data_IF_004302172372
#
_entry.id   IF_004302172372
#
_cell.length_a   1.000
_cell.length_b   1.000
_cell.length_c   1.000
_cell.angle_alpha   90.00
_cell.angle_beta   90.00
_cell.angle_gamma   90.00
#
_symmetry.space_group_name_H-M   'P 1'
#
loop_
_entity.id
_entity.type
_entity.pdbx_description
1 polymer ?
#
# COMPACT_ATOMS: atom_id res chain seq x y z
N UNK A 1 17.14 3.96 -8.98
CA UNK A 1 16.60 2.70 -7.87
C UNK A 1 15.58 1.59 -8.69
N UNK A 2 16.06 0.78 -8.96
CA UNK A 2 14.70 -0.43 -9.56
C UNK A 2 13.74 -1.00 -8.76
N UNK A 3 12.62 0.16 -8.84
CA UNK A 3 11.16 0.23 -7.59
C UNK A 3 11.25 -1.20 -7.40
N UNK A 4 10.78 -2.47 -6.89
CA UNK A 4 10.56 -3.56 -6.40
C UNK A 4 9.54 -3.92 -7.45
N UNK A 5 9.54 -5.66 -7.58
CA UNK A 5 8.24 -5.82 -8.15
C UNK A 5 6.91 -5.50 -7.78
N UNK A 6 5.92 -4.96 -8.01
CA UNK A 6 4.61 -4.69 -7.74
C UNK A 6 4.16 -5.70 -6.92
N UNK A 7 3.97 -6.83 -7.61
CA UNK A 7 3.63 -7.94 -6.56
C UNK A 7 4.21 -7.77 -5.21
N UNK A 8 5.90 -8.05 -4.95
CA UNK A 8 5.81 -8.03 -3.70
C UNK A 8 6.19 -6.90 -3.14
N UNK A 9 5.86 -5.85 -3.67
CA UNK A 9 5.46 -4.68 -2.22
C UNK A 9 4.30 -4.58 -1.99
N UNK A 10 3.17 -5.11 -2.66
CA UNK A 10 1.62 -5.29 -2.47
C UNK A 10 1.71 -6.74 -1.49
N UNK A 11 2.51 -7.87 -1.36
CA UNK A 11 2.17 -9.07 -0.72
C UNK A 11 2.91 -8.56 0.28
N UNK A 12 4.17 -7.43 0.73
CA UNK A 12 4.54 -7.41 1.77
C UNK A 12 4.26 -6.30 2.76
N UNK A 13 3.12 -5.64 2.16
CA UNK A 13 1.86 -4.56 2.62
C UNK A 13 1.23 -5.58 3.01
N UNK A 14 0.60 -6.04 2.73
CA UNK A 14 -0.11 -7.47 3.44
C UNK A 14 0.44 -7.99 4.72
N UNK A 15 1.64 -9.05 4.45
CA UNK A 15 2.19 -9.00 5.14
C UNK A 15 2.18 -8.62 6.14
N UNK A 16 2.71 -6.97 6.17
CA UNK A 16 3.14 -5.82 7.23
C UNK A 16 1.82 -5.78 7.78
N UNK A 17 0.42 -5.55 7.43
CA UNK A 17 -0.43 -5.20 8.46
C UNK A 17 -0.92 -5.22 9.74
N UNK A 18 -0.44 -4.22 10.29
CA UNK A 18 -1.47 -4.45 12.03
C UNK A 18 -0.41 -5.18 12.79
N UNK A 19 0.82 -5.36 12.30
CA UNK A 19 2.18 -5.69 13.10
C UNK A 19 3.06 -4.82 13.05
N UNK A 20 3.91 -5.25 13.75
CA UNK A 20 5.44 -3.92 13.78
C UNK A 20 6.54 -4.33 12.48
N UNK A 21 7.44 -3.60 12.47
CA UNK A 21 7.72 -3.69 11.38
C UNK A 21 8.60 -4.98 11.64
N UNK A 22 9.40 -5.15 12.61
CA UNK A 22 10.30 -6.45 12.85
C UNK A 22 9.46 -7.70 12.61
N UNK A 23 8.33 -7.83 13.32
CA UNK A 23 7.44 -8.77 13.07
C UNK A 23 6.98 -9.31 11.37
N UNK A 24 6.81 -7.92 10.78
CA UNK A 24 6.60 -8.19 9.28
C UNK A 24 8.23 -8.77 8.50
N UNK A 25 8.79 -8.29 9.20
CA UNK A 25 9.92 -9.18 8.74
C UNK A 25 10.04 -10.25 8.61
N UNK A 26 9.79 -11.03 9.92
CA UNK A 26 10.20 -12.10 10.55
C UNK A 26 9.15 -13.50 9.41
N UNK A 27 8.10 -12.64 9.59
CA UNK A 27 6.94 -13.43 8.70
C UNK A 27 7.56 -13.29 7.26
N UNK A 28 7.80 -12.64 6.96
CA UNK A 28 8.42 -12.10 5.45
C UNK A 28 9.60 -12.92 5.22
N UNK A 29 10.28 -13.43 6.06
CA UNK A 29 11.72 -14.05 5.70
C UNK A 29 10.92 -15.59 5.52
N UNK A 30 10.00 -16.19 6.56
CA UNK A 30 9.42 -17.29 6.56
C UNK A 30 8.73 -17.46 5.10
N UNK A 31 8.27 -16.61 4.30
CA UNK A 31 7.20 -16.95 3.29
C UNK A 31 7.83 -16.72 2.28
N UNK A 32 9.32 -16.26 1.73
CA UNK A 32 10.16 -16.25 1.28
C UNK A 32 10.84 -17.66 1.09
N UNK A 33 11.18 -18.35 2.30
CA UNK A 33 11.64 -19.72 2.58
C UNK A 33 11.08 -20.72 1.63
N UNK A 34 9.29 -20.48 2.05
CA UNK A 34 8.48 -21.53 1.67
C UNK A 34 8.03 -21.19 0.40
N UNK A 35 8.47 -20.02 -0.05
CA UNK A 35 8.29 -19.64 -1.64
C UNK A 35 9.49 -20.22 -2.51
N UNK A 36 10.69 -20.76 -1.97
CA UNK A 36 11.64 -21.32 -2.39
C UNK A 36 12.90 -19.97 -3.12
N UNK A 37 12.85 -18.97 -1.99
CA UNK A 37 13.43 -18.12 -2.14
C UNK A 37 12.96 -16.85 -2.96
N UNK A 38 11.94 -17.37 -3.85
CA UNK A 38 11.28 -16.57 -5.48
C UNK A 38 9.94 -16.30 -4.64
N UNK A 39 9.70 -15.48 -4.22
CA UNK A 39 8.02 -15.02 -3.89
C UNK A 39 7.42 -14.05 -5.23
N UNK A 40 6.39 -15.36 -6.07
CA UNK A 40 5.97 -14.56 -7.12
C UNK A 40 4.66 -15.12 -7.24
N UNK A 41 3.27 -14.68 -8.10
CA UNK A 41 2.33 -15.62 -7.91
C UNK A 41 2.21 -16.61 -7.52
N UNK A 42 2.41 -17.33 -9.05
CA UNK A 42 2.71 -18.96 -8.74
C UNK A 42 3.21 -19.93 -8.15
N UNK A 43 4.27 -19.34 -7.53
CA UNK A 43 5.02 -19.64 -5.93
C UNK A 43 4.29 -19.52 -4.69
N UNK A 44 3.59 -18.56 -4.21
CA UNK A 44 2.53 -18.48 -3.60
C UNK A 44 1.27 -19.45 -3.37
N UNK A 45 0.88 -19.67 -5.07
CA UNK A 45 -0.44 -20.18 -5.55
C UNK A 45 -0.31 -21.82 -5.14
N UNK A 46 0.84 -22.08 -5.47
CA UNK A 46 1.70 -23.47 -5.14
C UNK A 46 1.54 -24.01 -3.48
N UNK A 47 2.17 -22.73 -3.13
CA UNK A 47 1.92 -23.10 -1.18
C UNK A 47 0.34 -23.34 -0.90
N UNK A 48 0.48 -24.32 0.33
CA UNK A 48 -0.71 -24.97 0.68
C UNK A 48 -1.10 -24.18 1.87
N UNK A 49 -2.36 -23.82 2.53
CA UNK A 49 -3.12 -22.79 3.28
C UNK A 49 -2.18 -23.29 4.51
N UNK A 50 -1.34 -24.55 4.93
CA UNK A 50 -0.69 -24.77 6.15
C UNK A 50 0.29 -24.35 6.08
N UNK A 51 1.13 -24.13 4.99
CA UNK A 51 2.45 -23.98 4.78
C UNK A 51 2.25 -22.33 4.99
N UNK A 52 1.76 -21.45 4.56
CA UNK A 52 1.36 -20.30 4.35
C UNK A 52 1.17 -19.66 6.21
N UNK A 53 0.85 -20.52 6.64
CA UNK A 53 0.17 -20.36 8.16
C UNK A 53 1.49 -20.57 8.73
N UNK A 54 1.83 -21.71 9.11
CA UNK A 54 3.40 -22.06 9.48
C UNK A 54 4.05 -20.85 9.30
N UNK A 55 4.31 -20.37 8.02
CA UNK A 55 5.69 -18.68 7.79
C UNK A 55 4.47 -17.84 8.80
N UNK A 56 3.78 -17.87 9.74
CA UNK A 56 3.19 -16.77 10.69
C UNK A 56 2.16 -16.11 10.19
N UNK A 57 1.52 -16.05 8.52
CA UNK A 57 0.45 -15.68 8.31
C UNK A 57 -1.00 -15.96 8.95
N UNK A 58 -1.97 -14.83 9.45
CA UNK A 58 -3.42 -15.41 10.32
C UNK A 58 -4.25 -16.06 8.82
N UNK A 59 -4.95 -16.49 9.26
CA UNK A 59 -6.23 -16.85 8.02
C UNK A 59 -6.36 -15.74 6.83
N UNK A 60 -6.54 -14.61 7.60
CA UNK A 60 -7.45 -13.40 6.42
C UNK A 60 -5.78 -12.79 5.67
N UNK A 61 -4.68 -13.16 6.22
CA UNK A 61 -3.87 -12.89 5.76
C UNK A 61 -3.53 -13.86 4.38
N UNK A 62 -3.29 -15.70 4.51
CA UNK A 62 -3.66 -16.04 3.67
C UNK A 62 -4.32 -15.80 2.30
N UNK A 63 -5.26 -15.71 2.77
CA UNK A 63 -6.81 -15.24 2.05
C UNK A 63 -6.41 -14.07 1.14
N UNK A 64 -5.37 -13.03 1.75
CA UNK A 64 -5.74 -11.94 1.27
C UNK A 64 -4.49 -12.20 -0.08
N UNK A 65 -3.05 -12.69 0.52
CA UNK A 65 -1.71 -13.05 -0.53
C UNK A 65 -2.15 -13.92 -1.19
N UNK A 66 -2.61 -14.52 -1.64
CA UNK A 66 -3.24 -15.89 -2.65
C UNK A 66 -4.89 -15.18 -3.17
N UNK A 67 -5.44 -14.33 -3.30
CA UNK A 67 -5.86 -13.70 -3.82
C UNK A 67 -5.30 -12.55 -4.85
N UNK A 68 -4.48 -11.85 -3.79
CA UNK A 68 -3.50 -11.01 -5.01
C UNK A 68 -2.57 -12.19 -5.90
N UNK A 69 -1.97 -12.76 -5.41
CA UNK A 69 -1.46 -13.90 -6.29
C UNK A 69 -1.99 -14.33 -7.66
N UNK A 70 -3.54 -14.46 -7.24
CA UNK A 70 -4.57 -14.80 -8.25
C UNK A 70 -4.62 -13.76 -8.94
N UNK A 71 -4.89 -12.66 -8.46
CA UNK A 71 -5.27 -11.92 -9.33
C UNK A 71 -4.20 -11.32 -10.41
N UNK A 72 -2.78 -11.21 -9.88
CA UNK A 72 -1.53 -11.37 -10.97
C UNK A 72 -1.26 -12.09 -11.86
N UNK A 73 -2.03 -13.78 -11.57
CA UNK A 73 -1.56 -14.37 -12.19
C UNK A 73 -2.72 -15.04 -13.61
N UNK A 74 -3.79 -14.36 -13.48
CA UNK A 74 -4.93 -14.50 -14.17
C UNK A 74 -5.30 -13.36 -14.81
N UNK A 75 -4.32 -12.47 -14.97
CA UNK A 75 -4.00 -10.90 -16.10
C UNK A 75 -5.75 -10.48 -15.58
N UNK A 76 -5.74 -10.50 -14.54
CA UNK A 76 -7.41 -9.53 -14.01
C UNK A 76 -6.90 -7.79 -13.92
N UNK A 77 -5.34 -7.92 -13.56
CA UNK A 77 -4.80 -6.48 -13.33
C UNK A 77 -3.75 -6.21 -14.74
N UNK A 78 -3.71 -4.86 -15.04
CA UNK A 78 -3.15 -4.35 -16.04
C UNK A 78 -2.01 -3.74 -15.80
N UNK A 79 -1.03 -4.17 -14.84
CA UNK A 79 0.18 -4.03 -14.34
C UNK A 79 0.93 -3.24 -15.24
N UNK A 80 1.11 -3.86 -16.88
CA UNK A 80 1.89 -3.69 -17.43
C UNK A 80 1.27 -1.92 -18.07
N UNK A 81 0.24 -1.27 -17.97
CA UNK A 81 -0.21 -0.30 -18.37
C UNK A 81 -0.72 0.76 -16.97
N UNK A 82 -0.73 0.22 -16.09
CA UNK A 82 -0.66 1.21 -14.75
C UNK A 82 0.18 2.59 -15.11
N UNK A 83 1.38 2.48 -15.97
CA UNK A 83 2.00 3.87 -16.32
C UNK A 83 1.00 5.11 -17.08
N UNK A 84 0.29 4.66 -18.07
CA UNK A 84 -0.92 4.83 -18.77
C UNK A 84 -1.90 5.32 -18.08
N UNK A 85 -2.56 4.48 -17.27
CA UNK A 85 -3.85 4.63 -16.66
C UNK A 85 -3.98 6.15 -15.75
N UNK A 86 -5.40 6.51 -15.63
CA UNK A 86 -5.31 7.59 -14.44
C UNK A 86 -5.28 6.58 -13.19
N UNK A 87 -4.88 7.71 -12.06
CA UNK A 87 -4.54 7.33 -10.51
C UNK A 87 -6.22 6.32 -9.97
N UNK A 88 -7.09 6.88 -10.19
CA UNK A 88 -8.36 6.51 -10.00
C UNK A 88 -8.94 5.08 -10.45
N UNK A 89 -8.54 5.12 -11.49
CA UNK A 89 -8.23 3.44 -12.35
C UNK A 89 -7.60 2.93 -11.52
N UNK A 90 -6.51 3.01 -11.47
CA UNK A 90 -5.33 2.27 -10.91
C UNK A 90 -5.94 1.65 -9.70
N UNK A 91 -6.40 2.89 -8.22
CA UNK A 91 -7.33 2.46 -7.12
C UNK A 91 -7.74 1.51 -7.36
N UNK A 92 -8.82 1.80 -7.95
CA UNK A 92 -10.22 0.88 -8.18
C UNK A 92 -9.63 -0.90 -8.76
N UNK A 93 -8.46 -0.78 -9.53
CA UNK A 93 -7.79 -2.88 -10.10
C UNK A 93 -7.67 -2.99 -8.59
N UNK A 94 -6.76 -2.11 -7.67
CA UNK A 94 -6.16 -2.71 -6.88
C UNK A 94 -7.02 -2.84 -5.72
N UNK A 95 -7.76 -1.99 -5.29
CA UNK A 95 -8.72 -2.23 -4.61
C UNK A 95 -9.68 -3.24 -4.51
N UNK A 96 -9.94 -4.01 -5.78
CA UNK A 96 -10.54 -4.87 -6.19
C UNK A 96 -10.02 -6.68 -5.51
N UNK A 97 -8.44 -6.19 -5.25
CA UNK A 97 -8.22 -7.82 -4.46
C UNK A 97 -8.43 -7.36 -2.70
N UNK A 98 -8.64 -8.49 -2.45
CA UNK A 98 -8.80 -8.87 -0.74
C UNK A 98 -8.04 -7.92 0.17
N UNK A 99 -8.07 -7.66 0.83
CA UNK A 99 -7.02 -7.24 1.81
C UNK A 99 -6.38 -5.56 1.33
N UNK A 100 -6.43 -4.80 0.02
CA UNK A 100 -6.13 -3.68 0.07
C UNK A 100 -7.25 -2.88 -0.10
N UNK A 101 -7.02 -2.11 0.70
CA UNK A 101 -8.13 -0.90 0.84
C UNK A 101 -7.47 0.58 -0.19
N UNK A 102 -8.53 1.49 -0.51
CA UNK A 102 -7.55 2.61 -0.93
C UNK A 102 -6.78 3.16 -0.76
N UNK A 103 -6.45 3.41 0.70
CA UNK A 103 -5.24 4.07 1.28
C UNK A 103 -3.85 3.27 0.75
N UNK A 104 -3.65 1.60 1.10
CA UNK A 104 -2.63 1.10 0.14
C UNK A 104 -2.88 1.34 -0.86
N UNK A 105 -3.45 1.15 -1.89
CA UNK A 105 -3.61 1.78 -3.16
C UNK A 105 -2.96 2.57 -3.22
N UNK A 106 -3.20 4.21 -2.57
CA UNK A 106 -2.84 4.87 -2.70
C UNK A 106 -1.28 5.40 -2.38
N UNK A 107 -0.92 4.83 -1.35
CA UNK A 107 0.80 4.27 -0.88
C UNK A 107 1.58 3.58 -1.87
N UNK A 108 0.80 2.85 -1.91
CA UNK A 108 1.37 1.72 -3.67
C UNK A 108 1.83 3.32 -5.12
N UNK A 109 0.59 3.86 -5.28
CA UNK A 109 0.87 5.19 -6.20
C UNK A 109 2.13 6.00 -5.54
N UNK A 110 2.11 6.33 -4.82
CA UNK A 110 2.68 7.35 -4.15
C UNK A 110 4.74 6.70 -3.99
N UNK A 111 4.30 5.18 -3.75
CA UNK A 111 5.96 4.99 -3.19
C UNK A 111 6.51 4.19 -4.45
N UNK A 112 5.38 3.51 -5.25
CA UNK A 112 6.13 2.36 -6.09
C UNK A 112 5.71 2.92 -7.57
N UNK A 113 4.59 3.72 -7.86
CA UNK A 113 3.95 4.15 -9.60
C UNK A 113 4.79 5.90 -9.26
N UNK A 114 5.25 6.59 -8.28
CA UNK A 114 5.76 7.58 -7.99
C UNK A 114 4.54 8.81 -9.08
N UNK A 115 3.49 8.63 -8.40
CA UNK A 115 2.27 9.83 -9.13
C UNK A 115 2.63 10.99 -8.27
N UNK A 116 2.41 12.07 -8.72
CA UNK A 116 3.01 13.41 -8.41
C UNK A 116 1.65 13.99 -7.32
N UNK A 117 0.49 13.63 -7.80
CA UNK A 117 -0.61 14.10 -7.23
C UNK A 117 -1.71 13.24 -6.80
N UNK A 118 -1.41 12.16 -5.33
CA UNK A 118 -2.50 11.29 -4.70
C UNK A 118 -2.17 12.73 -3.70
N UNK A 119 -3.43 12.30 -2.91
CA UNK A 119 -4.25 12.74 -1.76
C UNK A 119 -4.78 11.63 -0.77
N UNK A 120 -3.89 11.37 0.18
CA UNK A 120 -4.38 10.22 0.82
C UNK A 120 -5.28 10.20 2.21
N UNK A 121 -6.50 10.99 2.01
CA UNK A 121 -7.44 11.32 2.93
C UNK A 121 -7.81 10.45 4.17
N UNK A 122 -7.31 9.25 3.68
CA UNK A 122 -7.60 8.06 5.00
C UNK A 122 -6.39 8.12 5.73
N UNK A 123 -5.22 8.43 5.36
CA UNK A 123 -3.26 8.96 6.04
C UNK A 123 -4.26 9.93 7.53
N UNK A 124 -3.82 9.19 8.13
CA UNK A 124 -4.12 9.39 10.07
C UNK A 124 -2.59 10.25 10.16
N UNK A 125 -2.17 10.46 9.60
CA UNK A 125 -0.10 11.68 9.74
C UNK A 125 -0.21 12.41 8.74
N UNK A 126 -1.12 12.35 7.70
CA UNK A 126 -1.37 13.85 7.15
C UNK A 126 -2.66 14.78 7.35
N UNK A 127 -3.77 14.15 7.58
CA UNK A 127 -5.04 14.86 8.49
C UNK A 127 -4.57 15.08 9.88
N UNK A 128 -3.51 14.56 11.11
CA UNK A 128 -3.04 15.23 12.23
C UNK A 128 -1.61 16.02 11.28
N UNK A 129 -0.83 16.34 10.47
CA UNK A 129 -0.34 17.72 9.85
C UNK A 129 -1.11 18.20 9.27
N UNK A 130 -1.84 18.38 8.76
CA UNK A 130 -3.19 19.11 8.55
C UNK A 130 -3.35 20.03 9.47
N UNK A 131 -4.12 19.08 10.77
CA UNK A 131 -4.48 19.76 11.94
C UNK A 131 -3.59 20.81 12.53
N UNK A 132 -2.27 19.92 12.61
CA UNK A 132 -1.45 20.89 13.35
C UNK A 132 -0.57 22.37 12.39
N UNK A 133 -0.57 22.11 11.06
CA UNK A 133 -0.42 22.90 10.82
C UNK A 133 -1.15 24.17 10.16
N UNK A 134 -2.17 23.82 9.83
CA UNK A 134 -3.69 24.88 9.23
C UNK A 134 -4.36 24.89 10.14
N UNK A 135 -5.06 24.38 11.55
CA UNK A 135 -6.33 24.47 12.05
C UNK A 135 -5.48 24.48 13.61
N UNK A 136 -4.11 24.90 14.02
CA UNK A 136 -4.06 25.07 15.44
C UNK A 136 -3.69 23.83 16.68
N UNK A 137 -3.89 22.66 15.43
CA UNK A 137 -4.00 21.39 16.04
C UNK A 137 -5.44 21.26 16.55
N UNK A 138 -6.70 21.75 15.86
CA UNK A 138 -8.51 21.25 16.01
C UNK A 138 -7.99 20.30 15.17
N UNK A 139 -9.20 19.50 15.46
CA UNK A 139 -9.59 18.59 14.50
C UNK A 139 -10.00 19.03 13.28
N UNK A 140 -9.83 17.98 12.45
CA UNK A 140 -9.77 18.20 10.72
C UNK A 140 -10.76 17.33 10.14
N UNK A 141 -11.94 17.50 9.34
CA UNK A 141 -12.67 16.74 8.45
C UNK A 141 -11.82 16.57 7.36
N UNK A 142 -12.00 15.28 6.35
CA UNK A 142 -11.98 15.10 5.32
C UNK A 142 -12.19 16.29 4.08
N UNK A 143 -13.23 16.80 4.18
CA UNK A 143 -13.77 17.92 3.35
C UNK A 143 -12.76 19.37 3.55
N UNK A 144 -12.18 19.75 5.35
CA UNK A 144 -11.21 20.60 5.05
C UNK A 144 -9.95 20.46 4.56
N UNK A 145 -9.59 19.38 4.81
CA UNK A 145 -8.39 19.10 4.15
C UNK A 145 -8.33 18.64 3.05
N UNK A 146 -9.27 18.18 1.82
CA UNK A 146 -9.30 18.40 0.63
C UNK A 146 -9.46 20.22 0.13
N UNK A 147 -10.03 20.80 1.01
CA UNK A 147 -10.08 22.37 0.87
C UNK A 147 -8.35 22.96 0.87
N UNK A 148 -7.48 22.54 1.71
CA UNK A 148 -6.27 23.09 2.28
C UNK A 148 -5.58 22.21 0.94
N UNK A 149 -5.33 21.06 0.12
CA UNK A 149 -4.84 20.59 -0.57
C UNK A 149 -5.11 20.73 -1.85
N UNK A 150 -6.39 21.47 -2.02
CA UNK A 150 -7.23 21.83 -3.71
C UNK A 150 -5.86 23.07 -3.90
N UNK A 151 -5.27 23.72 -3.79
CA UNK A 151 -3.92 24.62 -3.78
C UNK A 151 -2.61 23.75 -3.99
N UNK A 152 -2.52 22.49 -3.90
CA UNK A 152 -1.39 21.66 -3.98
C UNK A 152 -0.95 20.86 -4.77
N UNK A 153 -2.33 21.00 -5.81
CA UNK A 153 -2.44 19.95 -7.49
C UNK A 153 -1.40 21.22 -7.93
N UNK A 154 -0.57 20.31 -9.00
CA UNK A 154 -0.81 19.01 -9.18
C UNK A 154 0.13 18.04 -8.62
N UNK A 155 0.85 18.68 -7.08
CA UNK A 155 1.72 18.16 -6.71
C UNK A 155 1.61 17.72 -5.44
N UNK A 156 0.20 17.01 -5.31
CA UNK A 156 -0.27 16.71 -3.89
C UNK A 156 0.62 15.68 -3.16
N UNK A 157 1.12 14.91 -4.04
CA UNK A 157 1.72 13.58 -3.57
C UNK A 157 3.30 14.79 -2.67
N UNK A 158 4.07 15.50 -3.01
CA UNK A 158 4.87 16.41 -2.71
C UNK A 158 4.50 16.67 -1.17
N UNK A 159 3.29 17.58 -1.11
CA UNK A 159 3.02 18.37 -0.28
C UNK A 159 2.58 17.48 0.73
N UNK A 160 1.98 16.39 0.55
CA UNK A 160 2.02 15.20 1.42
C UNK A 160 3.15 14.41 2.31
N UNK A 161 4.16 14.28 1.70
CA UNK A 161 5.71 14.09 2.08
C UNK A 161 5.96 15.14 2.93
N UNK A 162 5.70 16.63 2.78
CA UNK A 162 6.13 17.86 3.35
C UNK A 162 5.55 17.82 5.08
N UNK A 163 4.19 17.27 4.33
CA UNK A 163 3.45 17.04 6.38
C UNK A 163 3.75 16.27 6.92
N UNK A 164 4.05 15.05 6.53
CA UNK A 164 4.35 13.90 7.19
C UNK A 164 5.66 13.72 8.00
N UNK A 165 6.78 14.97 7.42
CA UNK A 165 7.87 15.73 7.81
C UNK A 165 7.69 16.62 8.84
N UNK A 166 7.13 17.28 8.47
CA UNK A 166 6.44 18.47 9.84
C UNK A 166 5.91 18.27 11.05
N UNK A 167 5.90 16.51 11.23
CA UNK A 167 4.85 15.56 12.40
C UNK A 167 5.93 14.74 12.75
N UNK A 168 6.84 14.09 12.27
CA UNK A 168 8.04 13.42 12.28
C UNK A 168 8.95 13.89 13.12
N UNK A 169 9.35 13.71 14.51
CA UNK A 169 10.68 14.55 15.26
C UNK A 169 12.16 13.75 14.49
N UNK A 170 12.84 14.72 14.11
CA UNK A 170 14.20 14.30 13.17
C UNK A 170 15.22 14.06 14.02
#
# INVERSE_FOLDING_TARGET
>A
MTRGDAFNTLARSIVGQQISVAAAQSVWNKVLIAAKNKVNPKNILALSVEELRAAGLSGRKVEYIRDLADHFDSGRLHANQWKNMDDESVIQELSAIRGIGRWTAEMFLIFNLVRPNILPLDDVGLIKAISLNYFSGEPVSRHEAREVAANWAPWRTVATWYMWRSIDPI
#
